data_IF_136750113199
#
_entry.id   IF_136750113199
#
_cell.length_a   1.000
_cell.length_b   1.000
_cell.length_c   1.000
_cell.angle_alpha   90.00
_cell.angle_beta   90.00
_cell.angle_gamma   90.00
#
_symmetry.space_group_name_H-M   'P 1'
#
loop_
_entity.id
_entity.type
_entity.pdbx_description
1 polymer ?
#
# COMPACT_ATOMS: atom_id res chain seq x y z
N UNK A 1 -35.18 -13.59 8.74
CA UNK A 1 -34.33 -11.52 8.73
C UNK A 1 -32.99 -11.99 9.01
N UNK A 2 -33.00 -11.43 8.05
CA UNK A 2 -31.07 -11.22 7.87
C UNK A 2 -30.81 -9.41 8.11
N UNK A 3 -30.05 -9.04 8.93
CA UNK A 3 -30.17 -7.86 9.18
C UNK A 3 -28.27 -7.40 8.74
N UNK A 4 -27.91 -7.90 7.22
CA UNK A 4 -27.03 -8.01 6.64
C UNK A 4 -27.14 -6.21 6.44
N UNK A 5 -26.63 -5.61 7.44
CA UNK A 5 -25.28 -4.27 7.38
C UNK A 5 -24.56 -4.49 6.12
N UNK A 6 -24.83 -3.47 4.63
CA UNK A 6 -24.07 -3.54 3.49
C UNK A 6 -22.93 -2.98 4.13
N UNK A 7 -21.85 -4.12 4.64
CA UNK A 7 -20.29 -3.55 5.14
C UNK A 7 -19.97 -3.77 3.52
N UNK A 8 -18.92 -3.18 3.54
CA UNK A 8 -18.10 -2.54 2.50
C UNK A 8 -16.61 -3.47 3.01
N UNK A 9 -16.35 -3.67 4.23
CA UNK A 9 -15.12 -4.86 3.65
C UNK A 9 -16.00 -5.65 5.18
N UNK A 10 -15.30 -7.39 5.01
CA UNK A 10 -15.42 -8.24 6.48
C UNK A 10 -14.79 -8.25 7.17
N UNK A 11 -14.55 -8.75 8.25
CA UNK A 11 -13.95 -9.60 8.87
C UNK A 11 -12.60 -10.43 8.51
N UNK A 12 -11.26 -10.63 7.98
CA UNK A 12 -10.45 -11.58 7.65
C UNK A 12 -10.53 -10.46 6.56
N UNK A 13 -10.97 -9.84 6.05
CA UNK A 13 -10.46 -8.92 5.10
C UNK A 13 -8.94 -8.39 4.57
N UNK A 14 -8.37 -8.82 3.84
CA UNK A 14 -7.05 -7.93 3.42
C UNK A 14 -7.29 -6.80 3.06
N UNK A 15 -6.88 -5.39 3.97
CA UNK A 15 -6.94 -4.20 3.02
C UNK A 15 -5.79 -3.46 2.91
N UNK A 16 -5.63 -2.39 2.29
CA UNK A 16 -4.19 -1.39 2.14
C UNK A 16 -5.00 -0.14 2.69
N UNK A 17 -3.85 0.17 3.75
CA UNK A 17 -3.96 1.85 4.20
C UNK A 17 -2.65 2.41 3.86
N UNK A 18 -3.30 3.80 3.03
CA UNK A 18 -2.43 4.56 2.43
C UNK A 18 -1.02 4.89 3.80
N UNK A 19 0.18 4.81 3.44
CA UNK A 19 1.13 5.22 3.98
C UNK A 19 1.98 3.92 5.34
N UNK A 20 0.84 3.37 5.57
CA UNK A 20 1.19 2.55 6.58
C UNK A 20 0.90 0.80 5.88
N UNK A 21 0.33 0.89 4.70
CA UNK A 21 0.25 -0.81 4.73
C UNK A 21 -0.36 -1.53 4.41
N UNK A 22 0.05 -3.13 4.38
CA UNK A 22 -1.41 -3.57 4.53
C UNK A 22 -1.47 -4.02 5.86
N UNK A 23 -3.05 -3.66 6.17
CA UNK A 23 -3.86 -4.70 6.90
C UNK A 23 -4.84 -5.67 6.85
N UNK A 24 -5.54 -6.48 8.30
CA UNK A 24 -6.55 -7.40 8.22
C UNK A 24 -7.63 -6.58 9.05
N UNK A 25 -8.63 -6.41 8.77
CA UNK A 25 -9.75 -5.88 9.22
C UNK A 25 -10.05 -7.53 10.46
N UNK A 26 -9.66 -7.24 11.54
CA UNK A 26 -9.87 -8.13 12.86
C UNK A 26 -11.56 -8.59 13.34
N UNK A 27 -12.07 -6.96 13.28
CA UNK A 27 -13.64 -6.49 14.03
C UNK A 27 -13.61 -5.57 13.13
N UNK A 28 -15.30 -5.79 13.43
CA UNK A 28 -16.15 -4.24 13.39
C UNK A 28 -17.20 -4.17 14.76
N UNK A 29 -17.01 -3.37 15.38
CA UNK A 29 -17.41 -2.91 16.86
C UNK A 29 -17.95 -1.98 16.44
N UNK A 30 -19.11 -2.08 17.60
CA UNK A 30 -20.18 -1.05 18.32
C UNK A 30 -19.29 -0.15 19.20
N UNK A 31 -19.16 1.50 19.43
CA UNK A 31 -18.55 1.56 20.65
C UNK A 31 -19.32 3.06 20.73
N UNK A 32 -20.11 3.43 21.45
CA UNK A 32 -20.49 4.55 22.20
C UNK A 32 -19.56 5.68 22.15
N UNK A 33 -19.49 6.60 21.57
CA UNK A 33 -18.69 7.63 22.27
C UNK A 33 -19.64 8.92 22.19
N UNK A 34 -19.68 9.61 22.98
CA UNK A 34 -20.17 11.10 23.88
C UNK A 34 -21.72 10.83 23.69
N UNK A 35 -22.71 9.40 23.85
CA UNK A 35 -23.66 9.18 23.92
C UNK A 35 -24.50 8.69 22.91
N UNK A 36 -23.15 8.85 21.43
CA UNK A 36 -23.89 8.18 19.87
C UNK A 36 -23.10 6.56 19.85
N UNK A 37 -23.63 5.96 18.78
CA UNK A 37 -23.52 5.11 18.85
C UNK A 37 -22.94 4.43 17.71
N UNK A 38 -21.56 5.01 17.23
CA UNK A 38 -20.77 4.43 16.21
C UNK A 38 -20.08 3.18 15.68
N UNK A 39 -20.20 2.83 14.23
CA UNK A 39 -19.36 1.34 14.27
C UNK A 39 -18.01 1.88 13.58
N UNK A 40 -16.98 0.91 14.17
CA UNK A 40 -15.45 0.96 13.67
C UNK A 40 -15.12 -0.44 13.24
N UNK A 41 -13.98 0.13 12.52
CA UNK A 41 -13.36 -1.06 11.67
C UNK A 41 -11.92 -1.14 12.22
N UNK A 42 -11.61 -2.41 13.04
CA UNK A 42 -10.63 -2.67 13.71
C UNK A 42 -9.36 -3.57 12.80
N UNK A 43 -8.38 -2.44 12.13
CA UNK A 43 -7.56 -2.96 11.61
C UNK A 43 -5.97 -3.27 12.29
N UNK A 44 -5.79 -4.23 12.30
CA UNK A 44 -4.43 -4.90 12.20
C UNK A 44 -3.40 -4.83 11.47
N UNK A 45 -2.35 -3.75 11.25
CA UNK A 45 -1.68 -3.62 10.63
C UNK A 45 -0.44 -4.37 10.47
N UNK A 46 0.51 -5.56 9.07
CA UNK A 46 1.38 -6.11 9.30
C UNK A 46 2.66 -5.86 9.61
N UNK A 47 2.54 -4.23 9.19
CA UNK A 47 3.60 -3.74 8.92
C UNK A 47 3.71 -3.07 10.48
N UNK A 48 4.68 -3.16 11.20
CA UNK A 48 4.74 -2.40 12.68
C UNK A 48 3.97 -2.63 13.72
N UNK A 49 3.33 -4.51 13.53
CA UNK A 49 2.56 -4.33 14.80
C UNK A 49 1.32 -3.16 15.36
N UNK A 50 1.19 -2.24 14.26
CA UNK A 50 0.23 -1.29 15.18
C UNK A 50 -1.35 -1.66 14.19
N UNK A 51 -1.85 -1.27 15.39
CA UNK A 51 -3.52 -1.25 14.98
C UNK A 51 -4.16 0.35 15.01
N UNK A 52 -5.27 -0.12 14.04
CA UNK A 52 -5.90 1.38 13.42
C UNK A 52 -7.84 1.07 13.64
N UNK A 53 -8.13 2.23 14.20
CA UNK A 53 -9.51 1.92 14.50
C UNK A 53 -10.11 2.81 13.66
N UNK A 54 -11.20 3.12 12.96
CA UNK A 54 -11.58 3.50 11.80
C UNK A 54 -13.31 3.40 11.56
N UNK A 55 -13.86 5.26 12.20
CA UNK A 55 -15.40 5.03 12.10
C UNK A 55 -16.01 4.48 10.86
N UNK A 56 -16.66 4.01 10.83
CA UNK A 56 -17.34 2.89 9.58
C UNK A 56 -17.70 4.00 8.40
N UNK A 57 -18.41 5.59 8.78
CA UNK A 57 -18.85 6.32 8.05
C UNK A 57 -17.78 7.52 7.89
N UNK A 58 -16.27 6.88 7.81
CA UNK A 58 -14.84 7.68 7.09
C UNK A 58 -14.51 6.40 6.57
N UNK A 59 -14.86 5.05 6.24
CA UNK A 59 -13.70 4.78 5.75
C UNK A 59 -13.02 4.45 4.35
N UNK A 60 -14.56 5.04 4.10
CA UNK A 60 -14.37 5.27 1.87
C UNK A 60 -13.91 6.51 1.91
N UNK A 61 -13.42 7.87 3.05
CA UNK A 61 -12.72 8.99 2.90
C UNK A 61 -11.08 8.88 3.53
N UNK A 62 -10.90 7.55 3.96
CA UNK A 62 -9.59 6.92 4.54
C UNK A 62 -8.69 6.57 3.79
N UNK A 63 -8.87 6.60 2.49
CA UNK A 63 -8.34 6.01 1.39
C UNK A 63 -8.17 4.67 1.70
N UNK A 64 -9.10 3.39 2.65
CA UNK A 64 -8.49 2.07 2.57
C UNK A 64 -9.16 1.19 1.51
N UNK A 65 -8.34 0.74 0.68
CA UNK A 65 -8.98 -0.08 -0.80
C UNK A 65 -8.72 -1.74 -0.16
N UNK A 66 -9.25 -2.50 -0.73
CA UNK A 66 -8.96 -4.21 -0.83
C UNK A 66 -7.51 -3.98 -1.38
N UNK A 67 -7.01 -5.11 -1.15
CA UNK A 67 -5.55 -5.81 -1.85
C UNK A 67 -6.10 -6.08 -2.97
N UNK A 68 -4.88 -5.66 -3.97
CA UNK A 68 -5.14 -5.86 -5.50
C UNK A 68 -4.97 -7.32 -5.87
N UNK A 69 -6.29 -7.69 -6.87
CA UNK A 69 -6.21 -9.08 -7.38
C UNK A 69 -4.67 -9.53 -8.63
N UNK A 70 -4.54 -10.43 -8.51
CA UNK A 70 -3.45 -11.36 -9.38
C UNK A 70 -3.66 -10.51 -10.68
N UNK A 71 -4.58 -10.23 -11.50
CA UNK A 71 -4.60 -9.21 -12.58
C UNK A 71 -3.92 -7.82 -12.39
N UNK A 72 -3.71 -7.54 -11.32
CA UNK A 72 -3.06 -6.18 -11.41
C UNK A 72 -1.05 -6.67 -11.01
N UNK A 73 -0.82 -7.91 -10.68
CA UNK A 73 0.56 -8.57 -10.85
C UNK A 73 0.87 -8.38 -12.16
N UNK A 74 -0.07 -8.59 -13.28
CA UNK A 74 0.87 -8.58 -14.57
C UNK A 74 1.12 -7.15 -14.83
N UNK A 75 0.41 -6.37 -14.77
CA UNK A 75 0.37 -5.18 -15.27
C UNK A 75 1.68 -4.46 -13.90
N UNK A 76 1.87 -4.61 -12.51
CA UNK A 76 2.85 -4.11 -12.15
C UNK A 76 4.28 -5.07 -12.66
N UNK A 77 4.28 -6.19 -13.26
CA UNK A 77 5.61 -6.69 -13.45
C UNK A 77 6.12 -5.35 -14.89
N UNK A 78 4.79 -5.56 -15.87
CA UNK A 78 4.91 -4.76 -17.05
C UNK A 78 5.72 -3.14 -16.34
N UNK A 79 5.00 -2.63 -15.69
CA UNK A 79 5.35 -1.27 -14.96
C UNK A 79 7.14 -1.84 -14.41
N UNK A 80 7.07 -2.49 -13.81
CA UNK A 80 8.75 -2.58 -13.42
C UNK A 80 9.49 -2.99 -14.72
N UNK A 81 8.98 -3.70 -15.70
CA UNK A 81 10.53 -3.70 -16.48
C UNK A 81 10.44 -3.60 -17.26
N UNK A 82 9.00 -2.81 -18.19
CA UNK A 82 9.45 -1.97 -19.37
C UNK A 82 8.77 -0.41 -19.18
N UNK A 83 8.34 -0.39 -18.21
CA UNK A 83 8.09 0.91 -18.18
C UNK A 83 8.73 2.25 -17.81
N UNK A 84 8.98 3.19 -18.58
CA UNK A 84 10.19 4.47 -19.04
C UNK A 84 10.42 5.49 -17.36
N UNK A 85 11.72 5.07 -17.60
CA UNK A 85 12.15 6.24 -15.54
C UNK A 85 12.13 7.82 -16.34
N UNK A 86 10.96 8.04 -15.20
CA UNK A 86 11.50 9.94 -15.96
C UNK A 86 12.65 10.07 -15.50
N UNK A 87 13.74 10.48 -16.09
CA UNK A 87 15.25 11.10 -15.87
C UNK A 87 15.19 12.82 -16.36
N UNK A 88 13.98 13.23 -16.32
CA UNK A 88 14.41 14.67 -17.02
C UNK A 88 14.26 15.48 -15.83
N UNK A 89 13.77 14.89 -14.27
CA UNK A 89 13.76 15.69 -13.19
C UNK A 89 14.94 16.37 -12.58
N UNK A 90 14.95 17.32 -12.26
CA UNK A 90 16.22 17.82 -10.90
C UNK A 90 15.54 17.02 -9.59
N UNK A 91 16.62 16.31 -8.71
CA UNK A 91 16.74 15.84 -7.96
C UNK A 91 15.63 16.34 -6.66
N UNK A 92 15.74 17.34 -6.72
CA UNK A 92 14.47 17.94 -5.48
C UNK A 92 13.04 17.80 -5.62
N UNK A 93 13.51 17.59 -7.20
CA UNK A 93 11.80 17.66 -7.58
C UNK A 93 11.08 16.15 -7.48
N UNK A 94 12.00 15.61 -8.42
CA UNK A 94 11.74 13.91 -8.24
C UNK A 94 11.54 13.41 -6.65
N UNK A 95 12.68 13.87 -5.76
CA UNK A 95 12.20 13.52 -4.53
C UNK A 95 10.62 13.90 -3.91
N UNK A 96 10.24 14.80 -4.32
CA UNK A 96 8.80 15.46 -4.36
C UNK A 96 7.75 14.60 -4.77
N UNK A 97 7.87 14.30 -6.13
CA UNK A 97 7.14 13.18 -6.45
C UNK A 97 6.78 11.84 -6.42
N UNK A 98 8.08 11.13 -6.41
CA UNK A 98 8.39 10.03 -5.59
C UNK A 98 7.51 10.01 -3.76
N UNK A 99 7.67 11.01 -3.44
CA UNK A 99 7.01 11.38 -1.86
C UNK A 99 5.82 11.46 -2.29
N UNK A 100 4.82 12.03 -3.02
CA UNK A 100 3.43 12.19 -3.49
C UNK A 100 2.68 10.88 -3.98
N UNK A 101 4.03 9.80 -4.90
CA UNK A 101 3.69 9.10 -5.43
C UNK A 101 3.12 7.63 -4.20
N UNK A 102 4.28 7.90 -2.98
CA UNK A 102 4.01 6.43 -2.36
C UNK A 102 3.01 7.35 -1.00
N UNK A 103 2.56 8.38 -1.09
CA UNK A 103 1.33 8.96 -0.24
C UNK A 103 0.70 8.37 -0.67
N UNK A 104 -0.04 8.65 -2.55
CA UNK A 104 -0.93 8.02 -3.09
C UNK A 104 -2.09 6.66 -2.25
N UNK A 105 -0.75 6.04 -2.14
CA UNK A 105 -1.24 4.33 -1.71
C UNK A 105 -1.42 3.49 -2.64
N UNK A 106 -0.98 3.81 -3.86
CA UNK A 106 -1.44 2.89 -5.02
C UNK A 106 0.01 2.10 -5.03
N UNK A 107 0.03 0.81 -5.55
CA UNK A 107 1.08 -0.02 -5.50
C UNK A 107 1.49 0.11 -7.00
N UNK A 108 0.68 0.70 -8.34
CA UNK A 108 1.85 1.17 -9.46
C UNK A 108 2.32 1.97 -9.34
N UNK A 109 2.32 3.44 -8.46
CA UNK A 109 3.37 4.19 -8.55
C UNK A 109 4.02 4.07 -7.38
N UNK A 110 4.07 3.21 -6.30
CA UNK A 110 5.10 2.73 -5.77
C UNK A 110 6.09 1.94 -6.31
N UNK A 111 5.45 0.80 -7.17
CA UNK A 111 6.31 0.50 -7.72
C UNK A 111 7.18 0.36 -9.04
N UNK A 112 6.68 2.09 -9.32
CA UNK A 112 7.36 2.75 -10.81
C UNK A 112 8.28 3.43 -9.66
N UNK A 113 8.32 3.85 -8.59
CA UNK A 113 9.34 4.56 -7.54
C UNK A 113 10.81 3.61 -7.25
N UNK A 114 10.15 2.32 -6.86
CA UNK A 114 10.80 1.02 -6.69
C UNK A 114 11.76 0.84 -7.97
N UNK A 115 11.14 1.12 -8.99
CA UNK A 115 12.27 0.35 -10.20
C UNK A 115 12.47 1.90 -10.68
N UNK A 116 12.51 2.99 -10.32
CA UNK A 116 13.14 4.32 -10.89
C UNK A 116 14.40 4.18 -9.93
N UNK A 117 13.52 4.18 -8.77
CA UNK A 117 15.16 4.21 -7.64
C UNK A 117 16.46 3.08 -7.80
N UNK A 118 16.19 2.03 -8.13
CA UNK A 118 16.82 0.84 -8.28
C UNK A 118 17.62 1.18 -9.53
N UNK A 119 16.97 1.46 -10.68
CA UNK A 119 17.68 1.82 -11.89
C UNK A 119 18.75 2.56 -11.87
N UNK A 120 18.46 4.03 -11.19
CA UNK A 120 19.15 4.98 -10.72
C UNK A 120 20.53 4.42 -9.52
N UNK A 121 20.05 3.21 -9.04
CA UNK A 121 21.14 2.73 -7.71
C UNK A 121 22.14 2.31 -8.74
N UNK A 122 22.00 1.53 -10.11
CA UNK A 122 22.73 1.10 -10.68
C UNK A 122 23.27 1.84 -11.47
N UNK A 123 23.14 3.38 -12.03
CA UNK A 123 23.88 4.06 -12.37
C UNK A 123 24.63 4.54 -11.64
N UNK A 124 24.58 5.32 -10.58
CA UNK A 124 25.07 5.71 -9.42
C UNK A 124 24.65 4.89 -8.03
N UNK A 125 25.82 6.00 -7.18
CA UNK A 125 25.24 6.17 -5.74
C UNK A 125 23.87 6.66 -5.25
N UNK A 126 23.16 6.44 -4.58
CA UNK A 126 21.97 6.98 -4.05
C UNK A 126 22.54 7.76 -2.44
N UNK A 127 21.89 8.77 -2.82
CA UNK A 127 21.77 9.45 -1.57
C UNK A 127 21.25 9.25 -0.30
N UNK A 128 21.77 9.44 0.82
CA UNK A 128 21.06 9.41 2.22
C UNK A 128 19.16 9.09 2.03
N UNK A 129 18.81 10.02 1.59
CA UNK A 129 17.36 10.01 1.09
C UNK A 129 16.70 8.68 0.76
N UNK A 130 17.32 9.59 -0.88
CA UNK A 130 17.27 7.98 -2.08
C UNK A 130 17.14 7.02 -1.17
N UNK A 131 18.32 6.41 -0.68
CA UNK A 131 18.21 5.10 -0.18
C UNK A 131 17.16 5.19 0.79
N UNK A 132 16.51 5.67 1.65
CA UNK A 132 15.66 5.39 2.96
C UNK A 132 14.48 5.36 1.98
N UNK A 133 14.27 6.50 0.97
CA UNK A 133 12.75 5.92 0.27
C UNK A 133 12.62 4.94 0.03
N UNK A 134 13.60 4.43 -0.50
CA UNK A 134 14.09 3.24 -1.89
C UNK A 134 13.35 1.75 -0.60
N UNK A 135 14.54 1.52 0.37
CA UNK A 135 13.89 1.23 1.29
C UNK A 135 12.61 1.28 1.89
N UNK A 136 11.87 2.11 1.99
CA UNK A 136 10.30 2.28 2.51
C UNK A 136 9.23 1.42 1.54
N UNK A 137 9.99 2.44 0.38
CA UNK A 137 8.79 2.11 -0.96
C UNK A 137 8.70 0.42 -1.10
N UNK A 138 10.22 0.03 -1.14
CA UNK A 138 10.30 -1.65 -1.27
C UNK A 138 9.95 -2.50 -0.19
N UNK A 139 9.65 -2.39 0.80
CA UNK A 139 9.02 -2.96 1.76
C UNK A 139 7.59 -2.64 1.93
N UNK A 140 6.80 -1.61 1.85
CA UNK A 140 5.52 -1.33 1.45
C UNK A 140 5.13 -2.15 -0.25
N UNK A 141 5.80 -2.24 -0.97
CA UNK A 141 5.32 -3.55 -2.12
C UNK A 141 6.00 -4.52 -1.84
N UNK A 142 6.64 -5.18 -0.93
CA UNK A 142 6.87 -6.54 -1.19
C UNK A 142 5.64 -6.82 -0.10
N UNK A 143 5.41 -6.16 0.90
CA UNK A 143 4.08 -6.69 1.94
C UNK A 143 2.84 -6.80 0.87
N UNK A 144 2.48 -5.96 0.11
CA UNK A 144 1.32 -5.96 -0.56
C UNK A 144 1.41 -6.83 -1.64
N UNK A 145 2.66 -7.22 -2.17
CA UNK A 145 2.68 -8.64 -3.30
C UNK A 145 2.44 -9.52 -2.68
N UNK A 146 3.19 -9.71 -0.93
CA UNK A 146 3.12 -11.10 -0.29
C UNK A 146 1.65 -11.31 -0.14
N UNK A 147 0.88 -10.61 0.05
CA UNK A 147 -0.69 -11.01 0.31
C UNK A 147 -1.75 -10.98 -0.41
N UNK A 148 -0.94 -10.98 -1.94
CA UNK A 148 -2.03 -11.04 -3.59
C UNK A 148 -2.33 -12.52 -3.42
N UNK A 149 -3.18 -12.74 -3.90
CA UNK A 149 -3.64 -14.39 -3.80
C UNK A 149 -2.88 -15.04 -5.18
N UNK A 150 -2.18 -15.87 -5.11
CA UNK A 150 -1.86 -16.67 -6.18
C UNK A 150 -0.49 -16.06 -6.74
N UNK A 151 0.20 -15.08 -6.15
CA UNK A 151 1.69 -14.61 -6.27
C UNK A 151 2.56 -16.15 -5.43
N UNK A 152 3.93 -16.10 -6.61
CA UNK A 152 4.97 -17.09 -6.04
C UNK A 152 6.03 -15.72 -5.13
N UNK A 153 7.34 -16.75 -4.58
CA UNK A 153 8.18 -16.14 -4.04
C UNK A 153 9.49 -16.32 -5.17
N UNK A 154 9.17 -16.78 -6.15
CA UNK A 154 9.81 -16.16 -7.36
C UNK A 154 9.65 -14.92 -8.19
N UNK A 155 7.91 -14.70 -8.08
CA UNK A 155 7.66 -13.39 -8.49
C UNK A 155 7.73 -11.92 -7.64
N UNK A 156 7.64 -12.36 -6.13
CA UNK A 156 8.03 -11.05 -5.17
C UNK A 156 9.81 -10.87 -5.49
N UNK A 157 10.48 -12.11 -5.71
CA UNK A 157 12.00 -11.82 -6.33
C UNK A 157 12.10 -10.95 -7.58
N UNK A 158 11.08 -11.05 -8.44
CA UNK A 158 11.53 -10.42 -9.43
C UNK A 158 11.67 -8.90 -8.98
N UNK A 159 11.09 -8.50 -8.25
CA UNK A 159 11.03 -7.09 -7.68
C UNK A 159 12.23 -6.53 -7.18
N UNK A 160 13.26 -7.27 -6.80
CA UNK A 160 14.91 -7.12 -5.85
C UNK A 160 15.60 -7.35 -7.26
#
# INVERSE_FOLDING_TARGET
MRYGGDYLFQIDDNVVYPMHGVGIIKAIEEKEVLGEKQQYYVIKMLVGNMEVMIPAGKIVNSGIRPVTDIIALKQLMNIFQNGETDRLLPWKQRFKVNTDKIKTGKIQECTEVVRDLMRMKKEKALNTSERQMLNNAHEILISELGLMKGITENQIKSFC
#
